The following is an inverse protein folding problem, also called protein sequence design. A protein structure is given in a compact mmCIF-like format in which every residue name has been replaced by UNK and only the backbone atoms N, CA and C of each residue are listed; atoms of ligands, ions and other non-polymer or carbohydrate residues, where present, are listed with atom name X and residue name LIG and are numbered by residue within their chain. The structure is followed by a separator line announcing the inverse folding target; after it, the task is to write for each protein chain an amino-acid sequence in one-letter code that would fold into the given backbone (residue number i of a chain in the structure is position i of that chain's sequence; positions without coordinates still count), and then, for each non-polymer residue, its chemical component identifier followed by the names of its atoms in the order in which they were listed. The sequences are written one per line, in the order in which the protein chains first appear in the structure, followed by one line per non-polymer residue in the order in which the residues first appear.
data_IF_429276270880
#
_entry.id   IF_429276270880
#
_cell.length_a   1.000
_cell.length_b   1.000
_cell.length_c   1.000
_cell.angle_alpha   90.00
_cell.angle_beta   90.00
_cell.angle_gamma   90.00
#
_symmetry.space_group_name_H-M   'P 1'
#
loop_
_entity.id
_entity.type
_entity.pdbx_description
1 polymer ?
#
# COMPACT_ATOMS: atom_id res chain seq x y z
N UNK A 1 -8.38 -4.99 6.12
CA UNK A 1 -9.13 -3.90 5.18
C UNK A 1 -8.52 -2.87 5.60
N UNK A 2 -8.77 -1.75 4.59
CA UNK A 2 -7.96 -0.34 4.86
C UNK A 2 -9.44 0.20 4.56
N UNK A 3 -9.43 1.51 5.51
CA UNK A 3 -10.53 2.56 4.92
C UNK A 3 -10.10 3.73 4.75
N UNK A 4 -9.59 4.37 3.20
CA UNK A 4 -9.81 5.04 3.00
C UNK A 4 -10.66 7.10 2.87
N UNK A 5 -9.88 8.30 3.58
CA UNK A 5 -11.10 8.53 3.21
C UNK A 5 -10.52 10.20 2.96
N UNK A 6 -11.62 10.98 2.17
CA UNK A 6 -11.65 12.19 1.62
C UNK A 6 -12.64 13.20 1.74
N UNK A 7 -12.38 14.28 1.07
CA UNK A 7 -13.94 14.94 1.05
C UNK A 7 -15.05 14.48 0.35
N UNK A 8 -14.91 13.42 -0.76
CA UNK A 8 -15.71 13.21 -1.43
C UNK A 8 -16.58 11.79 -0.90
N UNK A 9 -16.12 11.45 0.08
CA UNK A 9 -16.45 10.17 1.20
C UNK A 9 -15.15 9.09 1.96
N UNK A 10 -15.84 7.71 1.63
CA UNK A 10 -14.68 7.15 2.13
C UNK A 10 -14.66 5.82 0.89
N UNK A 11 -13.65 5.10 1.04
CA UNK A 11 -13.59 3.90 0.51
C UNK A 11 -12.63 2.47 1.15
N UNK A 12 -13.20 1.40 0.90
CA UNK A 12 -12.68 0.14 1.56
C UNK A 12 -12.03 -0.51 0.63
N UNK A 13 -10.56 -0.91 1.06
CA UNK A 13 -9.79 -1.90 0.25
C UNK A 13 -9.31 -2.92 0.97
N UNK A 14 -9.23 -4.33 0.15
CA UNK A 14 -8.72 -5.53 1.39
C UNK A 14 -7.28 -5.52 0.27
N UNK A 15 -5.97 -5.86 1.11
CA UNK A 15 -4.72 -5.98 0.75
C UNK A 15 -4.63 -7.45 1.51
N UNK A 16 -4.23 -8.12 0.85
CA UNK A 16 -3.55 -8.86 1.06
C UNK A 16 -1.69 -9.03 1.01
N UNK A 17 -1.07 -9.56 2.32
CA UNK A 17 0.24 -9.35 2.31
C UNK A 17 0.47 -10.48 2.78
N UNK A 18 1.21 -11.35 1.96
CA UNK A 18 2.04 -12.97 2.02
C UNK A 18 3.19 -12.28 3.20
N UNK A 19 3.51 -13.32 3.66
CA UNK A 19 4.65 -13.82 4.06
C UNK A 19 5.92 -13.15 3.76
N UNK A 20 6.01 -13.51 2.64
CA UNK A 20 7.16 -13.10 1.59
C UNK A 20 7.33 -11.64 1.40
N UNK A 21 6.28 -10.73 1.12
CA UNK A 21 5.98 -9.79 0.41
C UNK A 21 6.45 -9.00 1.89
N UNK A 22 5.52 -9.06 3.16
CA UNK A 22 6.01 -8.59 4.57
C UNK A 22 7.47 -8.83 4.76
N UNK A 23 8.13 -9.65 4.50
CA UNK A 23 9.54 -9.73 5.35
C UNK A 23 10.41 -9.05 4.15
N UNK A 24 10.10 -8.37 2.72
CA UNK A 24 10.70 -8.36 2.08
C UNK A 24 10.83 -6.23 2.47
N UNK A 25 9.47 -5.78 2.92
CA UNK A 25 9.24 -4.16 2.76
C UNK A 25 9.13 -3.73 4.47
N UNK A 26 8.81 -4.87 5.06
CA UNK A 26 8.69 -4.52 6.20
C UNK A 26 9.91 -3.82 7.34
N UNK A 27 11.20 -3.68 7.27
CA UNK A 27 11.86 -2.79 7.52
C UNK A 27 11.73 -2.17 8.97
N UNK A 28 11.06 -3.52 9.85
CA UNK A 28 10.74 -3.00 11.46
C UNK A 28 9.26 -3.21 11.50
N UNK A 29 8.60 -2.49 10.55
CA UNK A 29 7.56 -2.33 10.83
C UNK A 29 6.16 -3.24 10.76
N UNK A 30 5.27 -2.98 11.55
CA UNK A 30 4.03 -4.08 11.71
C UNK A 30 3.50 -4.23 10.34
N UNK A 31 2.81 -5.35 9.94
CA UNK A 31 2.01 -5.02 8.17
C UNK A 31 0.76 -3.74 8.28
N UNK A 32 0.10 -3.31 9.29
CA UNK A 32 -0.88 -2.19 9.20
C UNK A 32 0.25 -1.33 9.07
N UNK A 33 1.45 -1.14 9.39
CA UNK A 33 2.56 0.23 9.19
C UNK A 33 3.00 0.01 8.14
N UNK A 34 3.50 -1.10 7.60
CA UNK A 34 3.58 -1.49 5.99
C UNK A 34 2.30 -0.80 4.57
N UNK A 35 1.16 -1.24 4.96
CA UNK A 35 0.23 -1.17 4.47
C UNK A 35 -0.16 0.39 4.41
N UNK A 36 -0.47 1.23 5.47
CA UNK A 36 -0.61 2.21 5.85
C UNK A 36 0.70 3.53 5.26
N UNK A 37 1.97 2.87 4.96
CA UNK A 37 2.80 3.13 4.21
C UNK A 37 3.04 3.67 2.84
N UNK A 38 2.17 2.24 2.58
CA UNK A 38 2.14 2.02 0.85
C UNK A 38 0.72 2.29 0.19
N UNK A 39 -0.32 2.88 1.32
CA UNK A 39 -1.62 3.92 1.09
C UNK A 39 -1.10 5.57 1.04
N UNK A 40 -0.67 5.77 1.29
CA UNK A 40 0.40 7.15 1.26
C UNK A 40 1.54 7.07 0.36
N UNK A 41 2.02 6.18 0.16
CA UNK A 41 2.35 5.90 -1.57
C UNK A 41 1.33 6.15 -2.92
N UNK A 42 0.76 4.77 -2.49
CA UNK A 42 -0.46 5.07 -3.87
C UNK A 42 -1.41 6.59 -4.20
N UNK A 43 -1.65 7.02 -2.87
CA UNK A 43 -2.39 8.48 -2.69
C UNK A 43 -1.65 10.16 -3.48
N UNK A 44 -0.59 9.37 -3.29
CA UNK A 44 0.63 10.88 -3.92
C UNK A 44 0.67 11.02 -5.31
N UNK A 45 -0.43 9.76 -6.15
CA UNK A 45 0.04 9.38 -7.65
C UNK A 45 -1.45 8.91 -7.74
N UNK A 46 -1.87 8.57 -7.61
CA UNK A 46 -3.50 8.67 -7.92
C UNK A 46 -4.53 8.70 -6.57
N UNK A 47 -5.88 9.39 -7.22
CA UNK A 47 -6.91 9.18 -6.73
C UNK A 47 -6.94 7.82 -6.43
N UNK A 48 -8.13 7.52 -4.82
CA UNK A 48 -8.80 6.81 -4.03
C UNK A 48 -9.35 5.05 -5.05
N UNK A 49 -10.16 6.78 -5.73
CA UNK A 49 -11.22 6.06 -6.99
C UNK A 49 -10.65 5.04 -7.86
N UNK A 50 -9.14 5.64 -8.09
CA UNK A 50 -8.32 4.48 -9.10
C UNK A 50 -7.77 3.16 -8.45
N UNK A 51 -7.52 2.88 -6.98
CA UNK A 51 -7.18 2.33 -6.07
C UNK A 51 -7.77 1.07 -6.61
N UNK A 52 -7.60 -0.12 -6.78
CA UNK A 52 -7.92 -1.35 -6.54
C UNK A 52 -8.73 -1.47 -5.16
N UNK A 53 -10.20 -2.41 -5.36
CA UNK A 53 -10.85 -2.67 -4.37
C UNK A 53 -9.62 -3.62 -3.36
N UNK A 54 -9.47 -5.00 -3.89
CA UNK A 54 -9.19 -5.93 -3.57
C UNK A 54 -7.37 -5.99 -4.51
N UNK A 55 -6.43 -6.34 -3.59
CA UNK A 55 -5.47 -6.81 -4.51
C UNK A 55 -4.16 -7.63 -3.18
N UNK A 56 -3.21 -8.08 -3.96
CA UNK A 56 -1.89 -8.50 -3.29
C UNK A 56 -1.03 -7.05 -3.43
N UNK A 57 -0.41 -7.30 -1.72
CA UNK A 57 0.58 -6.05 -2.20
C UNK A 57 1.73 -6.04 -3.13
N UNK A 58 2.32 -6.83 -3.36
CA UNK A 58 3.06 -7.31 -4.69
C UNK A 58 2.77 -6.50 -5.83
N UNK A 59 0.99 -6.03 -6.47
CA UNK A 59 0.54 -5.76 -7.71
C UNK A 59 1.13 -4.24 -7.99
N UNK A 60 1.47 -3.67 -6.31
CA UNK A 60 1.76 -2.51 -6.77
C UNK A 60 2.72 -2.34 -7.13
N UNK A 61 3.77 -2.80 -7.15
CA UNK A 61 5.10 -2.65 -7.52
C UNK A 61 5.01 -2.84 -9.69
N UNK A 62 4.02 -3.70 -9.31
CA UNK A 62 4.21 -3.97 -11.15
C UNK A 62 3.41 -2.68 -11.91
N UNK A 63 2.44 -2.09 -11.26
CA UNK A 63 2.42 -0.60 -11.76
C UNK A 63 3.50 0.42 -11.42
N UNK A 64 3.79 0.34 -9.89
CA UNK A 64 4.67 1.63 -9.62
C UNK A 64 6.20 0.91 -9.23
N UNK A 65 7.19 0.38 -10.60
CA UNK A 65 8.64 0.01 -10.10
C UNK A 65 9.35 0.19 -8.52
N UNK A 66 9.30 1.54 -8.73
CA UNK A 66 9.99 2.27 -7.50
C UNK A 66 9.59 1.72 -6.09
N UNK A 67 8.12 1.54 -6.25
CA UNK A 67 7.55 1.33 -4.82
C UNK A 67 8.75 0.20 -3.46
N UNK A 68 9.78 -0.70 -4.53
CA UNK A 68 10.08 -1.46 -3.53
C UNK A 68 11.24 -0.43 -2.58
N UNK A 69 12.03 0.56 -3.81
CA UNK A 69 13.03 1.17 -2.96
C UNK A 69 12.30 2.26 -2.05
N UNK A 70 11.06 2.86 -2.29
CA UNK A 70 10.41 3.75 -1.19
C UNK A 70 9.82 3.57 -0.03
N UNK A 71 9.42 1.93 -0.52
CA UNK A 71 9.54 0.71 1.26
C UNK A 71 10.78 0.72 1.72
N UNK A 72 11.51 0.93 1.11
CA UNK A 72 13.10 0.30 1.97
C UNK A 72 13.79 1.55 2.64
N UNK A 73 13.38 2.67 1.95
CA UNK A 73 14.44 3.95 2.03
C UNK A 73 13.95 4.85 3.16
N UNK A 74 12.65 4.47 3.63
CA UNK A 74 11.72 5.72 4.62
C UNK A 74 11.52 4.41 5.49
N UNK A 75 12.89 4.17 6.31
CA UNK A 75 12.80 3.67 7.42
C UNK A 75 13.70 5.06 9.17
#
# INVERSE_FOLDING_TARGET
MVDVSDATGTSHHLVRVSRKDFDRWRRGRSVEELVASSFAFLLEREPRASILKEFDLSVIQRYFPEFGAVMTERS
#
